data_IF_201326002501
#
_entry.id   IF_201326002501
#
_cell.length_a   1.000
_cell.length_b   1.000
_cell.length_c   1.000
_cell.angle_alpha   90.00
_cell.angle_beta   90.00
_cell.angle_gamma   90.00
#
_symmetry.space_group_name_H-M   'P 1'
#
loop_
_entity.id
_entity.type
_entity.pdbx_description
1 polymer ?
#
# COMPACT_ATOMS: atom_id res chain seq x y z
N UNK A 1 27.70 20.06 -8.98
CA UNK A 1 27.75 18.22 -9.05
C UNK A 1 26.43 18.61 -9.47
N UNK A 2 25.74 17.85 -10.49
CA UNK A 2 24.13 17.27 -10.86
C UNK A 2 23.38 16.39 -10.70
N UNK A 3 22.48 16.41 -10.27
CA UNK A 3 21.17 15.38 -10.13
C UNK A 3 21.05 14.48 -11.26
N UNK A 4 20.92 13.33 -11.34
CA UNK A 4 20.54 12.37 -12.74
C UNK A 4 18.98 13.14 -12.92
N UNK A 5 18.61 13.12 -14.53
CA UNK A 5 17.50 13.56 -15.12
C UNK A 5 16.23 12.82 -14.52
N UNK A 6 16.22 11.72 -14.08
CA UNK A 6 15.50 10.46 -13.36
C UNK A 6 15.14 10.87 -12.06
N UNK A 7 15.74 11.54 -11.12
CA UNK A 7 15.26 12.29 -9.86
C UNK A 7 14.74 13.49 -10.18
N UNK A 8 15.16 14.41 -10.76
CA UNK A 8 14.56 15.63 -11.17
C UNK A 8 13.20 15.89 -11.17
N UNK A 9 12.88 14.55 -12.58
CA UNK A 9 11.57 14.83 -13.11
C UNK A 9 10.65 13.84 -12.40
N UNK A 10 11.21 13.53 -10.65
CA UNK A 10 9.97 13.19 -10.24
C UNK A 10 9.82 13.91 -9.04
N UNK A 11 8.71 14.36 -8.97
CA UNK A 11 8.63 15.24 -8.14
C UNK A 11 8.11 14.98 -6.31
N UNK A 12 8.24 15.21 -5.56
CA UNK A 12 8.38 15.20 -3.84
C UNK A 12 6.79 14.87 -3.36
N UNK A 13 6.63 13.88 -2.87
CA UNK A 13 5.50 13.41 -2.32
C UNK A 13 4.73 14.24 -1.92
N UNK A 14 3.30 14.43 -2.42
CA UNK A 14 2.34 15.18 -1.89
C UNK A 14 2.28 14.75 -0.29
N UNK A 15 2.21 13.44 -0.19
CA UNK A 15 2.71 13.32 1.40
C UNK A 15 3.31 13.73 2.23
N UNK A 16 4.73 13.93 1.88
CA UNK A 16 5.72 14.53 2.77
C UNK A 16 5.36 16.12 2.72
N UNK A 17 4.97 16.90 1.91
CA UNK A 17 4.56 18.48 1.90
C UNK A 17 3.77 18.52 3.18
N UNK A 18 2.77 17.86 2.73
CA UNK A 18 1.57 17.95 4.00
C UNK A 18 2.60 18.25 5.25
N UNK A 19 3.36 16.73 5.63
CA UNK A 19 4.02 16.77 7.03
C UNK A 19 5.01 17.77 7.24
N UNK A 20 5.08 18.64 6.26
CA UNK A 20 6.36 19.85 6.17
C UNK A 20 5.33 21.20 7.04
N UNK A 21 4.23 21.20 6.46
CA UNK A 21 3.42 21.89 7.25
C UNK A 21 2.54 21.86 8.58
N UNK A 22 3.05 20.87 9.42
CA UNK A 22 2.41 20.34 10.40
C UNK A 22 3.20 21.16 11.81
N UNK A 23 2.13 21.67 12.48
CA UNK A 23 2.74 22.16 13.76
C UNK A 23 2.68 20.77 15.01
N UNK A 24 3.26 21.62 16.07
CA UNK A 24 3.13 20.61 17.12
C UNK A 24 1.97 20.21 17.70
N UNK A 25 1.18 21.16 17.43
CA UNK A 25 0.15 20.32 18.22
C UNK A 25 -1.02 20.16 16.63
N UNK A 26 -1.08 19.86 15.77
CA UNK A 26 -1.33 19.53 14.72
C UNK A 26 -1.83 18.41 14.95
N UNK A 27 -3.21 17.87 14.78
CA UNK A 27 -3.53 16.72 14.73
C UNK A 27 -3.79 15.44 13.26
N UNK A 28 -2.84 14.50 13.21
CA UNK A 28 -2.08 14.37 12.02
C UNK A 28 -3.01 12.53 11.02
N UNK A 29 -4.05 13.17 10.52
CA UNK A 29 -4.66 11.76 10.06
C UNK A 29 -4.12 11.87 8.48
N UNK A 30 -3.00 11.89 8.15
CA UNK A 30 -2.37 11.73 6.61
C UNK A 30 -1.65 10.75 7.10
N UNK A 31 -0.73 10.33 7.96
CA UNK A 31 0.03 9.61 7.66
C UNK A 31 -0.66 8.12 7.98
N UNK A 32 -0.38 6.79 7.43
CA UNK A 32 -1.16 5.67 6.98
C UNK A 32 -0.05 4.66 7.64
N UNK A 33 0.10 4.55 9.16
CA UNK A 33 0.64 3.86 10.83
C UNK A 33 0.17 3.65 11.41
N UNK A 34 -0.27 2.28 11.63
CA UNK A 34 -0.51 1.20 12.84
C UNK A 34 -0.57 2.32 14.25
N UNK A 35 -1.36 2.67 14.70
CA UNK A 35 -1.13 2.83 16.23
C UNK A 35 -0.74 2.00 17.62
N UNK A 36 -0.98 0.95 16.77
CA UNK A 36 -1.29 -0.58 17.98
C UNK A 36 -0.17 -0.74 18.28
N UNK A 37 0.28 -1.29 19.33
CA UNK A 37 1.86 -2.08 19.97
C UNK A 37 1.98 -3.45 18.62
N UNK A 38 3.04 -3.37 18.70
CA UNK A 38 3.36 -4.96 17.73
C UNK A 38 3.39 -6.09 18.08
N UNK A 39 2.97 -7.41 18.01
CA UNK A 39 3.21 -8.31 18.89
C UNK A 39 4.47 -8.97 19.57
N UNK A 40 4.05 -8.96 21.12
CA UNK A 40 4.98 -8.83 21.96
C UNK A 40 6.12 -10.09 21.75
N UNK A 41 5.37 -11.33 20.82
CA UNK A 41 6.54 -12.42 20.21
C UNK A 41 7.59 -11.93 19.25
N UNK A 42 7.07 -10.86 18.84
CA UNK A 42 8.14 -10.35 17.55
C UNK A 42 8.91 -9.91 18.16
N UNK A 43 8.53 -8.42 19.12
CA UNK A 43 9.61 -7.74 20.25
C UNK A 43 10.81 -8.62 20.21
N UNK A 44 10.40 -9.57 21.28
CA UNK A 44 11.22 -10.57 22.21
C UNK A 44 12.33 -11.69 21.16
N UNK A 45 11.40 -12.19 19.81
CA UNK A 45 12.02 -12.97 19.44
C UNK A 45 13.33 -12.23 18.17
N UNK A 46 13.34 -11.05 18.01
CA UNK A 46 14.12 -9.80 17.33
C UNK A 46 15.25 -9.44 18.75
N UNK A 47 14.70 -9.20 19.43
CA UNK A 47 15.75 -9.25 20.75
C UNK A 47 16.59 -10.17 20.92
N UNK A 48 16.09 -11.31 21.15
CA UNK A 48 16.73 -12.54 21.48
C UNK A 48 17.55 -13.03 20.10
N UNK A 49 17.46 -13.05 19.04
CA UNK A 49 17.91 -13.06 18.03
C UNK A 49 19.24 -11.92 18.09
N UNK A 50 18.84 -11.26 18.33
CA UNK A 50 20.05 -9.98 18.75
C UNK A 50 21.50 -10.16 19.42
N UNK A 51 20.47 -11.03 20.42
CA UNK A 51 21.88 -11.56 21.84
C UNK A 51 22.23 -12.14 21.49
N UNK A 52 21.53 -13.63 20.42
CA UNK A 52 22.41 -15.09 19.93
C UNK A 52 23.21 -14.31 19.03
N UNK A 53 23.41 -13.08 19.08
CA UNK A 53 24.44 -12.94 17.64
C UNK A 53 24.33 -13.08 16.08
N UNK A 54 22.82 -13.14 15.97
CA UNK A 54 22.27 -13.31 14.83
C UNK A 54 22.24 -11.67 13.71
N UNK A 55 23.25 -10.78 13.88
CA UNK A 55 23.51 -9.86 13.28
C UNK A 55 24.16 -9.31 12.10
N UNK A 56 24.88 -10.60 11.52
CA UNK A 56 25.53 -10.52 10.53
C UNK A 56 24.54 -10.42 9.23
N UNK A 57 25.28 -10.54 7.79
CA UNK A 57 24.71 -10.73 6.78
C UNK A 57 24.53 -12.46 6.58
N UNK A 58 22.68 -12.47 6.08
CA UNK A 58 22.05 -13.76 6.20
C UNK A 58 21.84 -13.63 4.51
N UNK A 59 20.89 -15.15 4.06
CA UNK A 59 20.58 -15.10 2.89
C UNK A 59 20.13 -13.93 2.10
N UNK A 60 20.55 -13.81 0.79
CA UNK A 60 19.83 -12.40 -0.22
C UNK A 60 18.21 -12.62 0.11
N UNK A 61 17.48 -13.94 -0.30
CA UNK A 61 16.31 -14.12 -0.10
C UNK A 61 15.45 -13.89 1.10
N UNK A 62 16.10 -13.98 1.78
CA UNK A 62 16.19 -13.87 3.44
C UNK A 62 16.12 -15.42 4.00
N UNK A 63 15.47 -16.09 5.51
CA UNK A 63 16.31 -16.90 6.14
C UNK A 63 15.05 -18.33 5.75
N UNK A 64 15.30 -19.34 5.56
CA UNK A 64 14.56 -20.16 4.85
C UNK A 64 13.31 -21.10 5.80
N UNK A 65 13.67 -20.34 6.69
CA UNK A 65 12.62 -21.09 8.38
C UNK A 65 11.58 -19.48 8.12
N UNK A 66 11.99 -18.56 7.53
CA UNK A 66 11.46 -17.65 7.51
C UNK A 66 10.26 -17.64 6.15
N UNK A 67 11.11 -17.38 5.25
CA UNK A 67 10.60 -17.79 3.65
C UNK A 67 9.30 -19.02 4.17
N UNK A 68 9.56 -20.61 4.20
CA UNK A 68 8.75 -21.03 4.22
C UNK A 68 7.29 -21.11 5.33
N UNK A 69 7.93 -20.20 6.48
CA UNK A 69 6.32 -19.74 7.72
C UNK A 69 5.78 -19.33 6.87
N UNK A 70 6.41 -18.50 6.10
CA UNK A 70 5.12 -17.33 4.89
C UNK A 70 4.58 -18.10 4.10
N UNK A 71 5.08 -18.47 3.33
CA UNK A 71 4.59 -19.68 2.60
C UNK A 71 3.24 -20.35 2.85
N UNK A 72 3.66 -20.89 3.86
CA UNK A 72 2.39 -21.47 4.50
C UNK A 72 1.37 -20.57 5.21
N UNK A 73 1.57 -19.66 5.89
CA UNK A 73 0.64 -18.23 6.27
C UNK A 73 -0.37 -18.15 5.55
N UNK A 74 0.57 -17.55 4.30
CA UNK A 74 -0.65 -17.56 3.15
C UNK A 74 -1.12 -18.29 2.09
N UNK A 75 -1.14 -19.70 2.35
CA UNK A 75 -1.25 -20.66 1.61
C UNK A 75 -2.93 -20.79 0.86
N UNK A 76 -3.83 -20.20 2.13
CA UNK A 76 -4.69 -20.01 1.66
C UNK A 76 -5.50 -19.76 0.18
N UNK A 77 -4.41 -18.50 0.28
CA UNK A 77 -4.38 -17.70 -0.98
C UNK A 77 -4.18 -18.64 -2.06
N UNK A 78 -3.14 -19.74 -2.50
CA UNK A 78 -2.64 -20.49 -3.58
C UNK A 78 -1.53 -21.37 -2.87
N UNK A 79 -0.88 -22.50 -3.75
CA UNK A 79 0.10 -22.74 -3.63
C UNK A 79 1.48 -22.39 -3.27
N UNK A 80 1.90 -22.32 -2.65
CA UNK A 80 3.46 -21.64 -2.49
C UNK A 80 4.16 -22.40 -1.52
N UNK A 81 5.82 -22.10 -2.10
CA UNK A 81 6.94 -22.82 -1.32
C UNK A 81 7.68 -21.79 -1.18
N UNK A 82 8.76 -22.39 -0.03
CA UNK A 82 9.49 -20.90 0.47
C UNK A 82 10.46 -20.43 -0.80
N UNK A 83 10.85 -21.45 -1.70
CA UNK A 83 11.43 -21.06 -2.81
C UNK A 83 10.83 -19.80 -4.01
N UNK A 84 9.21 -19.82 -3.81
CA UNK A 84 8.56 -18.89 -4.64
C UNK A 84 8.45 -17.31 -3.47
N UNK A 85 9.38 -17.10 -2.48
CA UNK A 85 9.33 -15.92 -1.52
C UNK A 85 10.74 -15.45 -1.33
N UNK A 86 10.59 -14.34 -1.35
CA UNK A 86 11.71 -13.35 -1.11
C UNK A 86 11.36 -12.54 -0.10
N UNK A 87 12.31 -12.52 1.25
CA UNK A 87 11.83 -11.40 2.43
C UNK A 87 12.56 -10.26 1.56
N UNK A 88 12.12 -8.75 1.74
CA UNK A 88 12.77 -7.60 1.33
C UNK A 88 12.42 -6.41 2.50
N UNK A 89 13.33 -5.58 2.06
CA UNK A 89 13.55 -4.70 3.03
C UNK A 89 12.09 -3.68 3.14
N UNK A 90 11.03 -4.14 3.35
CA UNK A 90 10.15 -3.43 3.09
C UNK A 90 9.12 -3.88 1.81
N UNK A 91 7.75 -3.66 1.42
CA UNK A 91 7.07 -3.74 0.66
C UNK A 91 7.60 -2.40 -0.37
N UNK A 92 7.66 -1.43 0.09
CA UNK A 92 8.27 -0.43 -0.79
C UNK A 92 9.57 -0.79 -1.62
N UNK A 93 10.40 -1.21 -1.10
CA UNK A 93 12.25 -1.40 -1.86
C UNK A 93 10.92 -2.72 -2.70
N UNK A 94 10.29 -3.89 -2.31
CA UNK A 94 10.47 -4.87 -3.33
C UNK A 94 9.30 -4.16 -4.46
N UNK A 95 8.65 -3.04 -4.20
CA UNK A 95 7.66 -2.52 -5.44
C UNK A 95 8.86 -2.09 -6.06
N UNK A 96 10.01 -1.10 -5.67
CA UNK A 96 10.87 -0.73 -6.51
C UNK A 96 11.86 -2.44 -6.78
N UNK A 97 11.99 -3.20 -6.67
CA UNK A 97 12.86 -4.85 -6.90
C UNK A 97 12.06 -5.16 -8.23
N UNK A 98 10.82 -5.30 -7.98
CA UNK A 98 9.74 -5.61 -9.11
C UNK A 98 10.07 -4.54 -10.43
N UNK A 99 10.18 -3.94 -10.01
CA UNK A 99 9.97 -2.82 -11.42
C UNK A 99 11.35 -2.54 -12.15
N UNK A 100 12.47 -2.37 -11.25
CA UNK A 100 13.22 -2.60 -11.93
C UNK A 100 13.84 -3.88 -12.63
N UNK A 101 13.51 -4.93 -12.20
CA UNK A 101 13.69 -6.36 -12.88
C UNK A 101 12.85 -6.61 -13.69
N UNK A 102 11.88 -5.83 -14.00
CA UNK A 102 10.86 -6.25 -14.96
C UNK A 102 10.51 -5.09 -16.42
N UNK A 103 10.72 -3.68 -15.77
CA UNK A 103 10.47 -2.85 -16.99
C UNK A 103 12.20 -2.18 -17.90
N UNK A 104 11.60 -2.12 -18.55
CA UNK A 104 12.54 -1.36 -19.74
C UNK A 104 12.39 -0.33 -20.53
N UNK A 105 13.48 1.03 -20.72
CA UNK A 105 13.17 2.03 -20.83
C UNK A 105 11.82 2.13 -22.02
N UNK A 106 11.00 2.81 -21.97
CA UNK A 106 9.97 3.25 -23.22
C UNK A 106 8.99 2.02 -22.44
N UNK A 107 9.11 1.37 -21.98
CA UNK A 107 8.05 0.07 -21.81
C UNK A 107 6.57 1.29 -20.44
N UNK A 108 5.36 0.86 -21.13
CA UNK A 108 4.35 1.44 -20.65
C UNK A 108 3.88 0.47 -19.41
N UNK A 109 3.74 1.37 -18.31
CA UNK A 109 3.32 0.62 -17.34
C UNK A 109 2.12 0.82 -16.74
N UNK A 110 0.61 0.31 -16.60
CA UNK A 110 -0.93 0.80 -16.24
C UNK A 110 -0.75 0.75 -14.62
N UNK A 111 -1.06 1.61 -14.13
CA UNK A 111 -0.71 2.45 -12.77
C UNK A 111 -2.72 2.67 -12.22
N UNK A 112 -3.14 2.35 -11.07
CA UNK A 112 -4.27 2.40 -10.57
C UNK A 112 -4.23 4.57 -10.33
N UNK A 113 -5.43 4.60 -10.63
CA UNK A 113 -5.88 6.47 -10.55
C UNK A 113 -7.21 6.37 -9.88
N UNK A 114 -7.47 6.89 -8.33
CA UNK A 114 -6.62 7.18 -7.63
C UNK A 114 -5.59 5.76 -6.69
N UNK A 115 -4.38 6.27 -6.83
CA UNK A 115 -3.29 5.06 -6.59
C UNK A 115 -2.08 5.32 -5.72
N UNK A 116 -1.46 4.17 -5.09
CA UNK A 116 -0.53 4.89 -4.22
C UNK A 116 0.86 5.62 -4.67
N UNK A 117 1.42 6.84 -4.05
CA UNK A 117 1.94 7.62 -4.74
C UNK A 117 3.58 7.73 -5.05
N UNK A 118 4.02 5.93 -4.48
CA UNK A 118 4.84 5.45 -5.47
C UNK A 118 5.20 4.70 -6.62
N UNK A 119 4.12 4.32 -6.95
CA UNK A 119 3.67 3.39 -8.41
C UNK A 119 4.38 3.98 -9.38
N UNK A 120 3.88 5.49 -9.76
CA UNK A 120 4.94 6.42 -10.97
C UNK A 120 6.16 6.99 -10.44
N UNK A 121 6.76 7.44 -9.30
CA UNK A 121 8.33 7.18 -9.34
C UNK A 121 8.91 6.18 -9.23
N UNK A 122 8.27 4.40 -9.15
CA UNK A 122 9.11 3.28 -9.20
C UNK A 122 9.06 3.06 -10.62
N UNK A 123 8.05 3.34 -11.37
CA UNK A 123 8.08 3.21 -13.03
C UNK A 123 9.03 4.19 -13.69
N UNK A 124 8.91 5.82 -13.14
CA UNK A 124 10.00 6.54 -13.71
C UNK A 124 11.48 5.85 -13.68
N UNK A 125 12.03 5.61 -12.59
CA UNK A 125 12.95 5.04 -11.78
C UNK A 125 13.94 4.10 -13.08
N UNK A 126 12.61 3.42 -12.99
CA UNK A 126 12.77 2.33 -14.78
C UNK A 126 13.43 2.59 -15.29
N UNK A 127 13.01 3.66 -15.84
CA UNK A 127 13.04 4.64 -17.24
C UNK A 127 11.79 4.21 -17.92
N UNK A 128 10.83 3.44 -17.36
CA UNK A 128 9.45 2.92 -18.39
C UNK A 128 8.48 4.20 -17.92
N UNK A 129 7.01 4.40 -18.71
CA UNK A 129 5.69 5.41 -18.97
C UNK A 129 4.89 5.04 -17.97
N UNK A 130 4.81 5.62 -16.81
CA UNK A 130 3.56 5.23 -15.87
C UNK A 130 2.10 5.69 -16.85
N UNK A 131 1.26 5.32 -16.64
CA UNK A 131 0.13 5.28 -17.30
C UNK A 131 -1.07 5.17 -16.85
N UNK A 132 -2.32 5.97 -16.68
CA UNK A 132 -2.95 6.03 -15.23
C UNK A 132 -4.44 5.50 -16.23
N UNK A 133 -5.27 4.25 -15.09
CA UNK A 133 -6.42 3.75 -15.71
C UNK A 133 -6.65 4.54 -14.10
N UNK A 134 -8.28 4.41 -14.70
CA UNK A 134 -9.32 4.65 -13.33
C UNK A 134 -10.19 3.73 -12.71
N UNK A 135 -10.00 4.15 -11.71
CA UNK A 135 -11.19 3.31 -11.03
C UNK A 135 -12.02 3.75 -10.80
N UNK A 136 -13.35 2.86 -10.69
CA UNK A 136 -14.62 3.22 -10.63
C UNK A 136 -15.32 4.14 -9.26
N UNK A 137 -15.60 5.47 -9.14
CA UNK A 137 -16.26 6.50 -8.81
C UNK A 137 -17.55 5.83 -7.89
N UNK A 138 -17.65 4.61 -7.58
CA UNK A 138 -18.94 4.46 -6.97
C UNK A 138 -19.12 3.63 -5.65
N UNK A 139 -17.63 3.87 -4.44
CA UNK A 139 -17.51 3.89 -3.74
C UNK A 139 -16.75 2.43 -3.46
N UNK A 140 -16.67 1.59 -4.67
CA UNK A 140 -16.47 0.47 -4.77
C UNK A 140 -15.03 0.20 -5.17
N UNK A 141 -14.13 1.52 -5.93
CA UNK A 141 -12.87 1.68 -6.31
C UNK A 141 -12.70 0.08 -7.11
N UNK A 142 -13.24 -0.34 -8.10
CA UNK A 142 -12.91 -1.36 -9.19
C UNK A 142 -11.76 -0.88 -10.30
N UNK A 143 -11.32 -1.78 -10.83
CA UNK A 143 -10.60 -1.04 -11.80
C UNK A 143 -11.57 -1.29 -13.19
N UNK A 144 -11.19 0.10 -13.81
CA UNK A 144 -12.35 0.28 -15.01
C UNK A 144 -11.92 -0.90 -15.93
N UNK A 145 -12.33 -1.40 -16.09
CA UNK A 145 -11.76 -3.04 -17.47
C UNK A 145 -12.27 -2.01 -18.59
N UNK A 146 -13.13 -1.15 -19.12
CA UNK A 146 -12.88 -0.29 -20.33
C UNK A 146 -11.80 0.46 -20.60
N UNK A 147 -11.54 1.53 -19.89
CA UNK A 147 -10.20 2.34 -19.34
C UNK A 147 -8.93 1.66 -19.70
N UNK A 148 -9.19 0.14 -18.88
CA UNK A 148 -7.76 -0.21 -19.03
C UNK A 148 -7.28 -0.57 -20.21
N UNK A 149 -8.46 -1.33 -21.18
CA UNK A 149 -8.57 -2.08 -22.09
C UNK A 149 -7.95 -0.84 -23.06
N UNK A 150 -8.55 -0.08 -23.33
CA UNK A 150 -8.57 1.59 -24.49
C UNK A 150 -6.82 1.92 -24.26
N UNK A 151 -6.64 1.86 -22.79
CA UNK A 151 -4.88 2.04 -22.88
C UNK A 151 -3.59 0.55 -23.43
N UNK A 152 -4.25 -0.15 -23.51
CA UNK A 152 -3.16 -1.10 -23.74
C UNK A 152 -2.57 -0.91 -24.96
N UNK A 153 -1.14 -0.74 -25.29
CA UNK A 153 -0.80 -0.66 -26.08
C UNK A 153 0.97 -1.78 -26.28
N UNK A 154 0.95 -1.89 -27.58
CA UNK A 154 2.22 -2.60 -27.65
C UNK A 154 3.22 -2.64 -26.53
N UNK A 155 3.47 -1.71 -26.04
CA UNK A 155 4.36 -1.20 -24.96
C UNK A 155 3.77 -1.53 -23.45
N UNK A 156 2.42 -1.64 -23.60
CA UNK A 156 2.24 -2.10 -21.74
C UNK A 156 3.07 -3.25 -21.86
N UNK A 157 3.64 -3.70 -20.81
CA UNK A 157 4.33 -5.19 -20.29
C UNK A 157 3.90 -4.95 -18.54
N UNK A 158 3.33 -4.24 -18.02
CA UNK A 158 3.08 -4.69 -16.33
C UNK A 158 1.76 -3.80 -16.30
N UNK A 159 0.94 -3.96 -15.70
CA UNK A 159 -0.45 -3.21 -14.94
C UNK A 159 -0.22 -3.44 -13.25
N UNK A 160 -0.17 -2.33 -12.62
CA UNK A 160 0.00 -2.56 -11.11
C UNK A 160 -1.54 -2.34 -10.33
N UNK A 161 -1.64 -3.46 -8.99
CA UNK A 161 -3.12 -3.39 -8.30
C UNK A 161 -2.89 -3.19 -7.22
N UNK A 162 -3.56 -2.84 -6.37
CA UNK A 162 -3.75 -2.56 -4.93
C UNK A 162 -4.78 -2.80 -4.20
N UNK A 163 -4.94 -4.11 -3.23
CA UNK A 163 -6.15 -4.50 -2.86
C UNK A 163 -5.59 -5.33 -1.61
N UNK A 164 -6.16 -4.34 -0.76
CA UNK A 164 -7.20 -2.93 -0.30
C UNK A 164 -6.14 -2.06 -0.84
N UNK A 165 -6.80 -0.83 -1.45
CA UNK A 165 -6.16 -0.11 -1.99
C UNK A 165 -6.04 0.89 -0.86
N UNK A 166 -4.57 1.84 -0.95
CA UNK A 166 -4.00 3.20 -0.83
C UNK A 166 -4.44 3.88 -1.66
N UNK A 167 -5.14 4.94 -1.68
CA UNK A 167 -6.17 5.60 -0.90
C UNK A 167 -7.60 5.12 -0.41
N UNK A 168 -7.84 4.59 -1.32
CA UNK A 168 -9.37 4.31 -0.98
C UNK A 168 -10.32 3.54 0.01
N UNK A 169 -9.62 2.37 -0.30
CA UNK A 169 -9.47 1.18 0.70
C UNK A 169 -10.72 0.51 0.06
N UNK A 170 -10.73 0.29 -1.00
CA UNK A 170 -11.26 -0.28 -2.13
C UNK A 170 -11.08 -1.95 -1.95
N UNK A 171 -11.34 -3.08 -2.05
CA UNK A 171 -11.06 -4.60 -1.67
C UNK A 171 -11.92 -4.97 -3.32
N UNK A 172 -10.59 -5.70 -4.08
CA UNK A 172 -10.58 -6.10 -5.33
C UNK A 172 -11.57 -7.33 -5.36
N UNK A 173 -12.76 -7.33 -6.22
CA UNK A 173 -13.52 -8.64 -6.53
C UNK A 173 -13.44 -9.87 -7.35
N UNK A 174 -13.55 -10.94 -6.75
CA UNK A 174 -13.04 -11.74 -7.56
C UNK A 174 -13.34 -11.86 -9.46
N UNK A 175 -14.34 -11.24 -9.66
CA UNK A 175 -14.71 -10.83 -10.96
C UNK A 175 -13.55 -9.88 -11.65
N UNK A 176 -13.61 -8.94 -10.70
CA UNK A 176 -12.30 -8.07 -11.34
C UNK A 176 -11.05 -8.46 -11.64
N UNK A 177 -10.96 -9.61 -10.74
CA UNK A 177 -9.35 -10.91 -10.43
C UNK A 177 -9.20 -10.95 -12.06
N UNK A 178 -10.72 -12.00 -12.02
CA UNK A 178 -10.59 -12.84 -13.27
C UNK A 178 -10.47 -12.36 -14.38
N UNK A 179 -11.51 -11.30 -14.96
CA UNK A 179 -10.70 -10.18 -15.67
C UNK A 179 -9.36 -9.59 -16.19
N UNK A 180 -8.52 -9.19 -15.25
CA UNK A 180 -7.28 -8.66 -15.11
C UNK A 180 -6.39 -10.05 -15.72
N UNK A 181 -6.49 -11.26 -14.75
CA UNK A 181 -5.97 -12.59 -15.15
C UNK A 181 -6.32 -12.94 -16.80
N UNK A 182 -7.27 -12.92 -17.24
CA UNK A 182 -7.89 -12.83 -18.65
C UNK A 182 -7.45 -12.26 -19.23
N UNK A 183 -7.36 -10.54 -18.88
CA UNK A 183 -6.84 -9.23 -19.92
C UNK A 183 -5.28 -9.65 -19.89
N UNK A 184 -4.09 -9.86 -18.65
CA UNK A 184 -2.94 -10.28 -18.94
C UNK A 184 -2.63 -11.46 -19.43
N UNK A 185 -3.08 -12.13 -19.60
CA UNK A 185 -3.00 -13.66 -20.84
C UNK A 185 -3.20 -13.02 -22.08
N UNK A 186 -4.30 -12.57 -22.61
CA UNK A 186 -4.40 -12.15 -23.94
C UNK A 186 -3.52 -10.89 -24.20
N UNK A 187 -2.67 -10.56 -23.45
CA UNK A 187 -1.69 -8.95 -23.76
C UNK A 187 -0.40 -9.20 -23.30
N UNK A 188 -0.27 -10.52 -22.97
CA UNK A 188 1.33 -10.68 -22.38
C UNK A 188 2.05 -9.67 -21.33
N UNK A 189 1.14 -9.44 -20.63
CA UNK A 189 1.30 -7.85 -19.77
C UNK A 189 1.59 -9.01 -18.21
N UNK A 190 2.49 -8.22 -17.41
CA UNK A 190 2.42 -9.02 -16.25
C UNK A 190 1.51 -7.86 -14.72
N UNK A 191 1.00 -8.69 -14.15
CA UNK A 191 0.32 -8.01 -12.92
C UNK A 191 1.27 -7.81 -11.44
N UNK A 192 1.45 -6.56 -11.32
CA UNK A 192 2.32 -6.62 -9.73
C UNK A 192 1.32 -6.09 -8.75
N UNK A 193 0.73 -7.08 -8.11
CA UNK A 193 -0.13 -6.91 -6.91
C UNK A 193 0.58 -6.18 -6.02
N UNK A 194 -0.21 -5.50 -5.12
CA UNK A 194 0.32 -4.61 -3.89
C UNK A 194 -0.73 -4.83 -3.06
N UNK A 195 -0.30 -6.23 -2.34
CA UNK A 195 -1.09 -6.50 -1.05
C UNK A 195 -0.98 -6.52 0.36
N UNK A 196 -0.42 -5.39 0.85
CA UNK A 196 0.22 -5.17 1.99
C UNK A 196 -0.98 -4.79 3.47
N UNK A 197 -2.23 -4.51 3.14
CA UNK A 197 -3.47 -4.54 3.46
C UNK A 197 -4.21 -5.98 3.72
N UNK A 198 -3.82 -6.58 3.14
CA UNK A 198 -4.76 -8.05 2.80
C UNK A 198 -5.28 -8.51 4.58
N UNK A 199 -4.39 -8.30 5.01
CA UNK A 199 -5.20 -8.54 6.35
C UNK A 199 -6.33 -7.91 7.24
N UNK A 200 -6.65 -6.65 7.09
CA UNK A 200 -7.60 -5.60 7.13
C UNK A 200 -8.38 -5.94 6.54
N UNK A 201 -9.65 -6.62 6.43
CA UNK A 201 -11.04 -7.14 5.49
C UNK A 201 -11.35 -6.65 6.10
N UNK A 202 -12.54 -5.60 6.35
CA UNK A 202 -13.97 -5.73 7.07
C UNK A 202 -14.97 -6.00 6.82
N UNK A 203 -15.14 -6.08 5.24
CA UNK A 203 -16.31 -7.03 4.54
C UNK A 203 -15.73 -7.65 3.31
N UNK A 204 -16.48 -9.04 3.18
CA UNK A 204 -15.91 -9.69 1.83
C UNK A 204 -14.80 -10.49 2.58
N UNK A 205 -13.83 -10.82 1.60
CA UNK A 205 -12.65 -11.41 1.55
C UNK A 205 -11.73 -11.07 0.63
N UNK A 206 -10.51 -11.06 1.18
CA UNK A 206 -9.23 -10.75 0.39
C UNK A 206 -8.97 -11.67 -0.80
N UNK A 207 -9.45 -11.08 -1.81
CA UNK A 207 -8.96 -12.06 -3.42
C UNK A 207 -7.62 -11.55 -3.49
N UNK A 208 -6.65 -12.42 -3.67
CA UNK A 208 -4.95 -12.47 -4.33
C UNK A 208 -4.65 -12.58 -5.40
N UNK A 209 -3.48 -12.77 -6.10
CA UNK A 209 -2.97 -12.97 -7.46
C UNK A 209 -1.88 -14.11 -6.92
N UNK A 210 -1.85 -14.62 -5.31
CA UNK A 210 -1.12 -15.66 -4.95
C UNK A 210 -1.68 -17.22 -5.64
N UNK A 211 -2.40 -17.07 -6.20
CA UNK A 211 -2.92 -18.30 -7.18
C UNK A 211 -2.94 -18.16 -8.61
N UNK A 212 -2.32 -17.24 -9.58
CA UNK A 212 -2.24 -16.46 -10.60
C UNK A 212 -0.25 -16.57 -10.95
N UNK A 213 0.49 -17.29 -10.29
CA UNK A 213 1.91 -17.28 -10.50
C UNK A 213 2.68 -17.10 -12.05
N UNK A 214 2.06 -17.42 -12.56
CA UNK A 214 2.08 -17.62 -14.04
C UNK A 214 1.95 -16.14 -14.67
N UNK A 215 1.42 -15.28 -14.48
CA UNK A 215 1.07 -13.90 -14.93
C UNK A 215 1.20 -12.51 -13.91
N UNK A 216 1.29 -13.52 -12.75
CA UNK A 216 0.98 -12.36 -11.32
C UNK A 216 2.70 -12.19 -10.58
N UNK A 217 3.14 -11.29 -10.00
CA UNK A 217 4.11 -11.30 -8.92
C UNK A 217 3.59 -10.12 -7.61
N UNK A 218 3.72 -11.03 -6.89
CA UNK A 218 2.96 -10.09 -5.31
C UNK A 218 3.75 -9.63 -4.50
N UNK A 219 3.22 -8.47 -4.23
CA UNK A 219 4.32 -7.92 -3.26
C UNK A 219 3.66 -7.66 -1.87
N UNK A 220 3.59 -7.87 -0.74
CA UNK A 220 3.39 -7.74 0.75
C UNK A 220 4.41 -7.66 1.91
N UNK A 221 3.66 -7.15 3.08
CA UNK A 221 4.92 -6.98 3.86
C UNK A 221 4.35 -6.97 5.21
N UNK A 222 5.09 -7.02 6.32
CA UNK A 222 5.00 -6.63 8.02
C UNK A 222 4.50 -5.81 8.48
N UNK A 223 4.86 -4.98 7.79
CA UNK A 223 4.99 -3.22 8.31
C UNK A 223 3.72 -2.96 8.77
N UNK A 224 2.25 -3.36 8.08
CA UNK A 224 1.07 -3.14 8.65
C UNK A 224 0.34 -4.05 9.04
N UNK A 225 0.62 -5.49 8.76
CA UNK A 225 -0.19 -6.50 9.72
C UNK A 225 0.66 -6.42 11.03
N UNK A 226 1.95 -6.40 11.28
CA UNK A 226 2.30 -6.64 12.88
C UNK A 226 2.83 -5.42 13.20
N UNK A 227 2.09 -3.88 12.88
CA UNK A 227 2.51 -2.57 13.55
C UNK A 227 4.01 -2.67 13.46
N UNK A 228 4.87 -2.64 12.59
CA UNK A 228 6.40 -2.65 12.65
C UNK A 228 7.02 -1.44 11.29
N UNK A 229 5.86 -0.91 11.33
CA UNK A 229 6.92 -0.06 10.24
C UNK A 229 8.44 0.34 10.28
N UNK A 230 8.74 0.83 11.37
CA UNK A 230 10.09 0.95 11.43
C UNK A 230 11.05 0.13 10.93
N UNK A 231 10.55 -1.47 11.28
CA UNK A 231 11.98 -2.43 10.83
C UNK A 231 11.85 -2.89 9.30
N UNK A 232 11.55 -2.36 8.42
CA UNK A 232 11.94 -2.28 7.09
C UNK A 232 11.32 -3.86 6.72
N UNK A 233 10.43 -4.76 6.61
CA UNK A 233 10.36 -5.95 6.27
C UNK A 233 9.06 -6.68 5.54
N UNK A 234 9.20 -6.96 4.37
CA UNK A 234 8.43 -6.67 3.18
C UNK A 234 8.72 -8.72 2.49
N UNK A 235 8.02 -8.36 1.62
CA UNK A 235 8.23 -10.11 0.84
C UNK A 235 7.42 -9.83 -0.66
N UNK A 236 8.17 -10.52 -1.36
CA UNK A 236 7.91 -11.11 -2.87
C UNK A 236 7.30 -12.45 -2.82
N UNK A 237 6.44 -12.43 -3.57
CA UNK A 237 5.59 -13.92 -4.43
C UNK A 237 5.71 -13.94 -5.86
N UNK A 238 6.19 -14.52 -6.19
CA UNK A 238 6.54 -15.08 -7.67
C UNK A 238 7.14 -16.27 -8.26
N UNK A 239 6.98 -16.94 -9.35
CA UNK A 239 7.13 -18.03 -10.00
C UNK A 239 8.86 -18.34 -9.89
N UNK A 240 9.35 -19.58 -10.09
CA UNK A 240 10.78 -19.53 -10.28
C UNK A 240 11.76 -18.56 -11.00
N UNK A 241 11.33 -18.38 -12.11
CA UNK A 241 11.54 -17.83 -13.11
C UNK A 241 12.37 -16.55 -12.52
N UNK A 242 11.09 -15.63 -12.37
CA UNK A 242 11.31 -14.39 -11.47
C UNK A 242 11.94 -14.06 -10.33
N UNK A 243 11.92 -15.50 -9.50
CA UNK A 243 12.28 -15.53 -8.52
C UNK A 243 14.01 -15.05 -8.33
N UNK A 244 14.59 -16.06 -9.69
CA UNK A 244 16.12 -15.68 -9.58
C UNK A 244 16.47 -14.15 -10.07
N UNK A 245 15.71 -13.64 -10.56
CA UNK A 245 15.70 -12.25 -11.19
C UNK A 245 15.61 -11.35 -10.35
N UNK A 246 14.40 -11.63 -9.10
CA UNK A 246 14.56 -10.28 -8.11
C UNK A 246 15.32 -10.88 -7.22
N UNK A 247 15.95 -12.22 -6.75
CA UNK A 247 17.19 -12.30 -5.52
C UNK A 247 18.32 -12.22 -6.75
N UNK A 248 18.67 -11.85 -7.53
CA UNK A 248 20.00 -10.94 -8.09
C UNK A 248 19.70 -9.19 -8.27
N UNK A 249 18.69 -8.88 -8.44
CA UNK A 249 18.39 -7.59 -8.18
C UNK A 249 18.07 -7.42 -6.59
N UNK A 250 17.70 -7.87 -5.61
CA UNK A 250 18.14 -7.57 -4.21
C UNK A 250 19.39 -7.53 -3.61
N UNK A 251 20.29 -8.60 -4.01
CA UNK A 251 21.75 -8.82 -3.83
C UNK A 251 22.50 -7.27 -3.91
N UNK A 252 22.21 -6.61 -5.27
CA UNK A 252 22.94 -5.74 -5.57
C UNK A 252 22.29 -4.41 -5.04
N UNK A 253 21.22 -4.48 -4.32
CA UNK A 253 20.37 -3.33 -3.46
C UNK A 253 21.06 -3.06 -2.21
N UNK A 254 20.95 -4.21 -1.36
CA UNK A 254 20.55 -4.89 0.45
C UNK A 254 21.63 -5.65 0.51
N UNK A 255 22.29 -6.32 -0.23
CA UNK A 255 22.76 -8.07 -0.08
C UNK A 255 21.76 -8.96 0.57
N UNK A 256 21.56 -8.46 1.86
CA UNK A 256 20.67 -9.50 2.71
C UNK A 256 19.49 -8.63 3.49
N UNK A 257 18.10 -8.83 4.13
CA UNK A 257 17.37 -8.30 4.96
C UNK A 257 17.65 -7.97 6.25
N UNK A 258 17.16 -7.61 7.28
CA UNK A 258 17.20 -7.14 8.59
C UNK A 258 17.24 -8.37 9.30
N UNK A 259 18.18 -8.88 9.26
CA UNK A 259 18.12 -10.26 10.21
C UNK A 259 17.78 -10.67 11.64
N UNK A 260 18.05 -9.94 12.69
CA UNK A 260 17.09 -10.09 13.55
C UNK A 260 16.11 -9.87 13.76
N UNK A 261 15.05 -9.25 12.62
CA UNK A 261 13.88 -8.86 12.19
C UNK A 261 13.32 -9.89 11.71
N UNK A 262 14.03 -10.93 11.12
CA UNK A 262 13.31 -12.17 9.99
C UNK A 262 12.68 -12.80 11.50
N UNK A 263 14.00 -12.96 12.35
CA UNK A 263 13.79 -13.92 13.87
C UNK A 263 12.37 -13.11 14.48
N UNK A 264 12.11 -12.04 14.48
CA UNK A 264 11.11 -11.67 15.26
C UNK A 264 9.84 -11.27 14.38
N UNK A 265 9.72 -11.51 13.28
CA UNK A 265 8.92 -12.15 12.39
C UNK A 265 8.02 -13.71 13.05
N UNK A 266 9.37 -14.37 12.22
CA UNK A 266 9.11 -15.89 12.18
C UNK A 266 9.05 -16.09 13.94
N UNK A 267 8.74 -15.20 14.72
CA UNK A 267 8.65 -15.94 15.91
C UNK A 267 6.55 -15.50 16.07
N UNK A 268 6.49 -14.25 15.80
CA UNK A 268 4.79 -13.77 15.59
C UNK A 268 4.30 -14.39 14.85
N UNK A 269 4.73 -14.81 13.81
CA UNK A 269 3.91 -15.13 12.52
C UNK A 269 2.36 -16.30 13.10
N UNK A 270 2.76 -17.50 13.85
CA UNK A 270 2.24 -17.97 14.60
C UNK A 270 1.03 -17.66 15.70
N UNK A 271 1.21 -16.90 16.06
CA UNK A 271 0.50 -16.27 17.11
C UNK A 271 0.03 -14.66 16.19
N UNK A 272 -0.54 -14.63 15.14
CA UNK A 272 -0.74 -13.35 14.78
C UNK A 272 -2.64 -13.67 14.36
N UNK A 273 -3.18 -14.75 14.17
CA UNK A 273 -4.80 -14.46 14.98
C UNK A 273 -4.88 -13.96 15.16
N UNK A 274 -5.30 -13.98 17.27
CA UNK A 274 -5.04 -13.24 17.94
C UNK A 274 -5.29 -11.68 17.72
N UNK A 275 -4.29 -11.18 17.66
CA UNK A 275 -3.64 -9.77 17.32
C UNK A 275 -4.15 -9.16 16.03
N UNK A 276 -4.50 -10.08 14.83
CA UNK A 276 -5.14 -9.41 14.16
C UNK A 276 -6.80 -9.49 14.11
N UNK A 277 -7.96 -10.08 14.33
CA UNK A 277 -9.03 -10.35 14.91
C UNK A 277 -9.01 -8.72 15.94
N UNK A 278 -7.96 -8.30 17.09
CA UNK A 278 -7.95 -7.22 17.35
C UNK A 278 -7.93 -6.10 16.88
N UNK A 279 -7.12 -5.93 15.85
CA UNK A 279 -6.54 -4.63 15.11
C UNK A 279 -7.74 -4.23 14.09
N UNK A 280 -8.46 -5.41 13.73
CA UNK A 280 -9.52 -5.41 12.84
C UNK A 280 -10.84 -5.05 13.19
N UNK A 281 -10.78 -5.26 14.68
CA UNK A 281 -11.99 -4.84 15.57
C UNK A 281 -11.73 -3.46 15.72
N UNK A 282 -10.57 -2.54 16.23
CA UNK A 282 -10.30 -1.38 16.34
C UNK A 282 -10.52 -0.49 15.50
N UNK A 283 -9.85 -1.03 13.90
CA UNK A 283 -9.74 -0.21 12.80
C UNK A 283 -11.60 0.04 11.85
N UNK A 284 -12.23 -1.41 12.17
CA UNK A 284 -13.40 -1.18 12.11
C UNK A 284 -14.13 -0.09 12.69
N UNK A 285 -14.25 -0.08 14.52
CA UNK A 285 -14.86 0.72 15.01
C UNK A 285 -14.55 2.44 14.57
N UNK A 286 -13.37 2.20 14.20
CA UNK A 286 -12.50 3.70 14.04
C UNK A 286 -12.92 4.22 12.67
N UNK A 287 -13.11 3.18 11.53
CA UNK A 287 -13.65 3.19 10.49
C UNK A 287 -15.29 3.82 10.19
N UNK A 288 -16.01 3.05 11.24
CA UNK A 288 -17.12 3.86 11.41
C UNK A 288 -17.56 5.11 12.35
N UNK A 289 -16.76 5.16 12.99
CA UNK A 289 -16.51 6.66 13.72
C UNK A 289 -16.74 7.63 12.60
N UNK A 290 -15.00 7.40 11.61
CA UNK A 290 -14.70 8.65 10.44
C UNK A 290 -15.33 9.04 9.61
N UNK A 291 -16.08 7.77 9.15
CA UNK A 291 -17.36 7.88 7.98
C UNK A 291 -18.32 8.21 8.54
N UNK A 292 -19.56 7.74 9.49
CA UNK A 292 -20.27 8.64 10.37
C UNK A 292 -19.76 10.32 10.30
N UNK A 293 -18.85 10.66 10.58
CA UNK A 293 -18.76 11.79 10.90
C UNK A 293 -18.30 13.18 9.79
N UNK A 294 -17.45 12.03 8.72
CA UNK A 294 -17.63 12.68 7.60
C UNK A 294 -18.81 13.04 6.67
N UNK A 295 -19.78 12.31 6.59
CA UNK A 295 -21.64 11.76 6.15
C UNK A 295 -22.10 13.09 7.39
N UNK A 296 -21.90 13.66 8.31
CA UNK A 296 -22.79 15.01 9.05
C UNK A 296 -21.90 16.05 8.51
N UNK A 297 -21.16 16.07 7.33
CA UNK A 297 -20.56 17.29 7.02
C UNK A 297 -21.43 17.68 5.67
N UNK A 298 -21.87 18.85 5.57
CA UNK A 298 -22.71 19.35 4.04
C UNK A 298 -21.40 19.13 3.26
N UNK A 299 -22.14 18.73 2.07
CA UNK A 299 -20.77 18.28 0.71
C UNK A 299 -19.47 17.51 1.33
N UNK A 300 -19.94 16.70 1.68
CA UNK A 300 -19.30 16.04 1.83
C UNK A 300 -19.55 14.47 1.86
N UNK A 301 -19.37 13.41 1.24
CA UNK A 301 -19.95 11.89 1.32
C UNK A 301 -18.62 11.02 1.07
N UNK A 302 -18.74 9.79 2.03
CA UNK A 302 -17.97 9.00 1.72
C UNK A 302 -19.16 7.10 1.99
N UNK A 303 -18.70 6.07 1.31
CA UNK A 303 -18.85 5.22 1.33
C UNK A 303 -18.12 4.21 2.46
N UNK A 304 -18.71 3.50 3.30
CA UNK A 304 -17.11 2.77 4.18
C UNK A 304 -16.44 1.98 3.44
N UNK A 305 -15.19 2.34 3.51
CA UNK A 305 -14.32 1.12 2.84
C UNK A 305 -14.24 -0.36 3.51
N UNK A 306 -14.11 -0.66 2.49
CA UNK A 306 -14.17 -2.26 2.87
C UNK A 306 -12.67 -3.19 3.29
N UNK A 307 -11.45 -2.16 3.28
CA UNK A 307 -10.38 -2.75 3.52
C UNK A 307 -9.38 -2.06 4.28
N UNK A 308 -7.89 -1.96 4.09
CA UNK A 308 -7.36 -0.96 4.61
C UNK A 308 -7.36 -0.46 5.97
N UNK A 309 -7.07 0.93 6.48
CA UNK A 309 -7.30 1.43 7.57
C UNK A 309 -7.53 3.34 6.61
N UNK A 310 -7.79 3.93 5.54
CA UNK A 310 -8.23 5.02 4.68
C UNK A 310 -9.46 5.04 4.89
N UNK A 311 -10.02 6.35 4.74
CA UNK A 311 -11.17 7.06 4.44
C UNK A 311 -11.29 8.04 3.23
N UNK A 312 -11.16 8.02 2.14
CA UNK A 312 -11.24 8.72 0.99
C UNK A 312 -12.34 9.29 0.39
N UNK A 313 -12.60 10.15 1.42
CA UNK A 313 -13.87 10.79 0.72
C UNK A 313 -13.93 12.10 -0.03
N UNK A 314 -15.40 11.98 -1.02
CA UNK A 314 -15.47 13.26 -2.06
C UNK A 314 -16.38 14.51 -1.25
N UNK A 315 -15.71 15.54 -2.00
CA UNK A 315 -16.57 16.79 -1.37
C UNK A 315 -16.58 17.44 -2.76
N UNK A 316 -17.93 18.47 -2.80
CA UNK A 316 -18.54 19.14 -3.66
C UNK A 316 -18.22 20.94 -3.99
N UNK A 317 -17.40 21.44 -2.81
CA UNK A 317 -16.87 22.61 -2.75
C UNK A 317 -15.72 23.29 -4.02
N UNK A 318 -16.30 24.15 -4.41
CA UNK A 318 -15.13 24.55 -5.71
C UNK A 318 -14.08 24.96 -5.23
N UNK A 319 -13.08 23.84 -5.16
CA UNK A 319 -11.78 24.74 -4.33
C UNK A 319 -10.83 23.07 -4.33
N UNK A 320 -9.74 23.09 -5.13
CA UNK A 320 -8.81 21.91 -5.62
C UNK A 320 -8.59 21.86 -4.10
N UNK A 321 -8.32 19.97 -4.08
CA UNK A 321 -7.68 19.29 -2.92
C UNK A 321 -6.47 19.71 -2.54
N UNK A 322 -5.29 19.80 -3.39
CA UNK A 322 -4.33 20.86 -2.76
C UNK A 322 -4.73 22.10 -1.77
N UNK A 323 -5.64 22.93 -2.20
CA UNK A 323 -5.87 24.02 -1.43
C UNK A 323 -6.80 23.55 -0.09
N UNK A 324 -7.30 22.78 -0.51
CA UNK A 324 -8.55 22.41 0.38
C UNK A 324 -7.65 21.55 1.87
N UNK A 325 -6.65 20.96 1.56
CA UNK A 325 -5.55 20.41 2.48
C UNK A 325 -4.69 21.30 3.18
N UNK A 326 -4.15 21.97 2.50
CA UNK A 326 -3.50 23.73 2.78
C UNK A 326 -4.22 24.12 3.70
N UNK A 327 -5.25 24.61 3.47
CA UNK A 327 -6.56 25.03 4.53
C UNK A 327 -7.01 24.39 5.62
N UNK A 328 -6.83 22.80 5.76
CA UNK A 328 -7.01 22.16 7.21
C UNK A 328 -5.69 22.16 7.48
N UNK A 329 -4.39 21.82 6.93
CA UNK A 329 -3.22 21.77 7.87
C UNK A 329 -2.94 23.11 8.65
N UNK A 330 -3.49 24.45 8.08
CA UNK A 330 -3.36 25.81 8.75
C UNK A 330 -4.01 25.81 10.08
N UNK A 331 -5.14 25.11 10.14
CA UNK A 331 -6.62 24.87 10.69
C UNK A 331 -5.93 23.68 11.71
N UNK A 332 -5.18 22.75 11.60
CA UNK A 332 -4.36 22.26 12.41
C UNK A 332 -4.44 20.65 12.67
N UNK A 333 -5.34 20.15 11.19
CA UNK A 333 -5.57 18.97 10.63
C UNK A 333 -4.67 18.61 9.67
N UNK A 334 -3.87 17.35 9.82
CA UNK A 334 -3.20 16.87 8.81
C UNK A 334 -4.05 16.21 7.74
N UNK A 335 -3.74 15.82 6.45
CA UNK A 335 -4.84 15.30 6.19
C UNK A 335 -3.77 14.60 4.54
N UNK A 336 -3.62 14.09 3.46
CA UNK A 336 -3.55 14.07 2.14
C UNK A 336 -4.69 14.33 1.03
N UNK A 337 -4.14 15.41 0.10
CA UNK A 337 -5.03 15.63 -0.84
C UNK A 337 -5.50 14.56 -1.91
N UNK A 338 -6.70 14.21 -2.07
CA UNK A 338 -6.46 13.58 -3.53
C UNK A 338 -5.50 13.34 -5.05
N UNK A 339 -5.10 14.76 -5.42
CA UNK A 339 -4.65 14.99 -6.28
C UNK A 339 -3.07 14.06 -6.23
N UNK A 340 -2.61 13.94 -4.99
CA UNK A 340 -1.23 13.40 -4.61
C UNK A 340 -1.07 11.98 -5.39
N UNK A 341 -2.59 10.86 -5.49
CA UNK A 341 -2.95 9.96 -5.91
C UNK A 341 -3.15 9.96 -7.56
N UNK A 342 -3.05 10.73 -7.89
CA UNK A 342 -3.32 11.00 -9.31
C UNK A 342 -4.01 11.79 -9.81
N UNK A 343 -4.75 11.71 -11.12
CA UNK A 343 -5.49 12.54 -12.35
C UNK A 343 -6.75 12.66 -11.54
N UNK A 344 -7.59 11.47 -11.15
CA UNK A 344 -8.67 10.47 -10.92
C UNK A 344 -8.62 11.02 -9.24
N UNK A 345 -8.06 11.11 -8.59
CA UNK A 345 -8.08 11.60 -7.25
C UNK A 345 -8.79 12.85 -6.74
N UNK A 346 -8.61 13.93 -7.56
CA UNK A 346 -9.09 15.24 -7.56
C UNK A 346 -10.58 14.97 -6.61
N UNK A 347 -11.17 16.20 -5.80
CA UNK A 347 -12.06 16.02 -5.01
C UNK A 347 -12.00 15.33 -4.25
N UNK A 348 -10.89 14.62 -3.73
CA UNK A 348 -10.92 13.73 -2.97
C UNK A 348 -10.14 14.46 -1.43
N UNK A 349 -10.23 13.86 -0.53
CA UNK A 349 -9.29 14.07 0.80
C UNK A 349 -8.57 12.60 1.42
N UNK A 350 -7.84 11.87 1.67
CA UNK A 350 -7.84 10.65 2.38
C UNK A 350 -7.18 11.36 3.75
N UNK A 351 -7.80 10.28 4.68
CA UNK A 351 -7.31 10.74 6.16
C UNK A 351 -7.00 9.18 6.50
N UNK A 352 -6.46 8.89 7.09
CA UNK A 352 -5.90 7.85 7.82
C UNK A 352 -6.46 7.74 9.08
N UNK A 353 -7.53 6.44 9.81
CA UNK A 353 -8.11 6.29 10.58
C UNK A 353 -7.38 4.91 11.66
N UNK A 354 -5.68 5.15 11.41
CA UNK A 354 -5.11 4.05 12.00
C UNK A 354 -4.57 5.37 13.43
N UNK A 355 -5.63 5.83 14.07
CA UNK A 355 -5.38 6.46 15.02
C UNK A 355 -6.34 6.49 15.85
N UNK A 356 -5.89 7.13 16.96
CA UNK A 356 -6.52 7.28 18.39
C UNK A 356 -8.22 7.74 18.31
N UNK A 357 -9.24 7.52 18.55
CA UNK A 357 -10.55 7.89 18.09
C UNK A 357 -10.72 9.52 18.70
N UNK A 358 -10.31 9.57 19.79
CA UNK A 358 -10.35 11.29 20.11
C UNK A 358 -9.18 12.28 19.38
N UNK A 359 -8.50 11.58 18.27
CA UNK A 359 -8.02 12.60 17.48
C UNK A 359 -8.61 12.04 15.92
N UNK A 360 -9.40 11.47 15.86
CA UNK A 360 -10.54 11.15 14.95
C UNK A 360 -11.38 12.42 15.03
N UNK A 361 -11.85 12.23 16.25
CA UNK A 361 -13.14 13.13 15.99
C UNK A 361 -12.97 14.39 16.60
N UNK A 362 -11.81 15.10 16.91
CA UNK A 362 -11.32 16.47 17.53
C UNK A 362 -10.73 16.91 15.69
N UNK A 363 -10.22 15.58 14.70
CA UNK A 363 -9.85 16.21 13.22
C UNK A 363 -11.33 16.29 13.09
N UNK A 364 -12.05 15.65 12.68
CA UNK A 364 -13.42 15.90 12.16
C UNK A 364 -13.82 17.11 12.52
N UNK A 365 -14.13 17.38 13.81
CA UNK A 365 -14.53 19.03 14.29
C UNK A 365 -13.63 20.22 13.32
N UNK A 366 -12.15 19.61 13.36
CA UNK A 366 -11.69 21.06 12.73
C UNK A 366 -12.36 20.51 10.82
N UNK A 367 -12.21 19.87 10.31
CA UNK A 367 -12.71 19.69 9.23
C UNK A 367 -14.06 19.99 8.86
N UNK A 368 -15.31 19.78 10.02
CA UNK A 368 -16.45 20.80 9.94
C UNK A 368 -16.37 22.02 9.73
N UNK A 369 -15.67 22.58 10.95
CA UNK A 369 -15.15 24.17 10.86
C UNK A 369 -14.82 25.00 9.58
N UNK A 370 -14.52 23.78 9.01
CA UNK A 370 -12.95 24.10 7.56
C UNK A 370 -14.26 24.26 6.87
N UNK A 371 -15.00 23.20 6.52
CA UNK A 371 -16.29 23.30 5.48
C UNK A 371 -17.63 24.21 5.81
N UNK A 372 -17.97 24.33 6.75
CA UNK A 372 -19.24 25.12 6.93
C UNK A 372 -18.15 26.56 6.58
N UNK A 373 -17.32 26.73 6.92
CA UNK A 373 -17.17 28.63 6.45
C UNK A 373 -16.91 28.57 4.89
N UNK A 374 -17.08 27.63 4.05
CA UNK A 374 -16.96 28.04 2.49
C UNK A 374 -18.45 27.66 2.33
N UNK A 375 -19.44 27.24 3.20
CA UNK A 375 -20.80 27.33 2.81
C UNK A 375 -21.49 28.82 2.16
#
# INVERSE_FOLDING_TARGET
MKSSKRITEIPMSGIRKMFDLAGPDSINLGLGEPDLAPPMEAIEGMCEASRQGKNRYGPTAGIPELRNAVADYFSKYGEMRGDNIMITPSGSTALLEVTQSMIDPGDEVLIPSPGFVIYSPHVRLAGGIPVEYRLTDDGTFQPDLGDIISKITPKTTMIIVNTPSNPTGGVLTQESKDALVDMAWEHDITILSDEVYCEFIYEGEHVSFMDSPECAVVVNGFSKMMAVTGWRMGFVFANDEMMESLIKMQYHICASPNMPAMYGILAALPHMKPYLDNARSVFRNRRDLICKRINEIDGMHIEPPMGAFYAFPSYSQDISSQDLANELARAGLICTPGSAFGSYGEKHLRFSYAADESKIDRGMDILADVMTRRQ
#
